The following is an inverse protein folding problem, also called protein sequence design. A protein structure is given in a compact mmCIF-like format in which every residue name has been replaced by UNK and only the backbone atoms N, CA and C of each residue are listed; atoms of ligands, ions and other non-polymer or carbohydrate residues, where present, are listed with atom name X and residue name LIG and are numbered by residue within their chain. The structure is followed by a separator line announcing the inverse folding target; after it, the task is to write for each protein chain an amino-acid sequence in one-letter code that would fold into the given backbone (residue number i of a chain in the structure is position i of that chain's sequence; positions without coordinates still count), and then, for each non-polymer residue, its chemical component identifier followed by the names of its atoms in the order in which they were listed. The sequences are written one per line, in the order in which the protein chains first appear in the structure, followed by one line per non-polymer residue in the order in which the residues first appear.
data_IF_545528671794
#
_entry.id   IF_545528671794
#
_cell.length_a   1.000
_cell.length_b   1.000
_cell.length_c   1.000
_cell.angle_alpha   90.00
_cell.angle_beta   90.00
_cell.angle_gamma   90.00
#
_symmetry.space_group_name_H-M   'P 1'
#
loop_
_entity.id
_entity.type
_entity.pdbx_description
1 polymer ?
#
# COMPACT_ATOMS: atom_id res chain seq x y z
N UNK A 1 24.43 -15.05 -11.47
CA UNK A 1 23.99 -13.62 -10.87
C UNK A 1 24.01 -12.91 -12.09
N UNK A 2 24.41 -13.18 -13.14
CA UNK A 2 24.23 -12.16 -14.55
C UNK A 2 23.26 -12.96 -15.29
N UNK A 3 22.72 -13.94 -14.90
CA UNK A 3 21.35 -14.36 -15.47
C UNK A 3 20.16 -13.81 -15.20
N UNK A 4 19.55 -13.60 -13.67
CA UNK A 4 18.95 -13.22 -13.24
C UNK A 4 18.66 -11.73 -13.36
N UNK A 5 19.47 -11.00 -13.19
CA UNK A 5 19.60 -9.67 -13.43
C UNK A 5 19.36 -9.32 -15.34
N UNK A 6 19.53 -9.64 -15.93
CA UNK A 6 19.18 -10.27 -17.72
C UNK A 6 17.84 -10.29 -17.47
N UNK A 7 16.94 -11.50 -16.97
CA UNK A 7 15.72 -11.63 -17.17
C UNK A 7 14.75 -10.98 -16.04
N UNK A 8 15.60 -10.36 -15.12
CA UNK A 8 14.78 -9.15 -14.28
C UNK A 8 14.56 -7.79 -15.28
N UNK A 9 15.75 -7.14 -16.00
CA UNK A 9 15.91 -6.47 -16.87
C UNK A 9 14.81 -6.20 -17.95
N UNK A 10 14.53 -7.35 -18.77
CA UNK A 10 13.59 -8.01 -19.41
C UNK A 10 12.47 -7.65 -19.20
N UNK A 11 11.52 -8.67 -17.77
CA UNK A 11 10.53 -8.52 -17.72
C UNK A 11 10.13 -7.21 -17.51
N UNK A 12 11.48 -5.97 -16.56
CA UNK A 12 11.29 -4.74 -16.55
C UNK A 12 10.60 -4.15 -17.83
N UNK A 13 11.40 -4.37 -18.95
CA UNK A 13 11.27 -4.00 -20.07
C UNK A 13 10.22 -4.11 -20.94
N UNK A 14 9.57 -5.64 -20.64
CA UNK A 14 8.44 -5.82 -21.57
C UNK A 14 7.14 -4.91 -20.59
N UNK A 15 7.30 -5.34 -19.14
CA UNK A 15 6.02 -4.25 -18.38
C UNK A 15 6.14 -3.25 -18.67
N UNK A 16 7.37 -2.60 -18.92
CA UNK A 16 7.26 -1.22 -19.47
C UNK A 16 6.72 -0.48 -20.94
N UNK A 17 7.04 -1.90 -21.67
CA UNK A 17 6.60 -1.64 -23.11
C UNK A 17 5.14 -1.90 -23.13
N UNK A 18 4.37 -2.51 -22.24
CA UNK A 18 3.08 -3.35 -21.86
C UNK A 18 2.24 -1.88 -21.56
N UNK A 19 2.36 -1.20 -20.68
CA UNK A 19 2.60 0.07 -19.71
C UNK A 19 2.25 1.21 -21.27
N UNK A 20 3.20 1.07 -21.88
CA UNK A 20 3.33 2.26 -22.79
C UNK A 20 2.23 1.74 -23.70
N UNK A 21 1.82 0.90 -24.22
CA UNK A 21 0.79 0.09 -25.33
C UNK A 21 -0.09 0.62 -24.88
N UNK A 22 -0.75 0.33 -23.56
CA UNK A 22 -2.19 0.74 -22.51
C UNK A 22 -1.81 2.27 -22.63
N UNK A 23 -1.00 3.00 -22.35
CA UNK A 23 -1.23 4.98 -22.46
C UNK A 23 -0.99 4.71 -23.60
N UNK A 24 -1.25 4.26 -25.04
CA UNK A 24 -1.42 4.87 -26.51
C UNK A 24 -2.82 5.15 -26.43
N UNK A 25 -3.38 4.05 -26.14
CA UNK A 25 -4.92 3.84 -26.60
C UNK A 25 -6.46 4.29 -25.92
N UNK A 26 -5.33 6.31 -25.48
CA UNK A 26 -6.12 6.77 -24.61
C UNK A 26 -6.88 7.89 -25.19
N UNK A 27 -8.34 8.26 -24.79
CA UNK A 27 -9.32 8.97 -25.76
C UNK A 27 -8.77 10.34 -26.15
N UNK A 28 -7.55 11.28 -25.15
CA UNK A 28 -7.18 12.70 -25.95
C UNK A 28 -6.80 12.49 -27.24
N UNK A 29 -6.14 11.22 -27.05
CA UNK A 29 -5.26 11.13 -29.00
C UNK A 29 -6.08 11.39 -29.82
N UNK A 30 -7.35 11.25 -29.71
CA UNK A 30 -8.38 11.48 -30.18
C UNK A 30 -9.19 12.99 -30.92
N UNK A 31 -8.73 13.60 -31.99
CA UNK A 31 -9.25 14.51 -32.65
C UNK A 31 -10.31 14.07 -32.78
N UNK A 32 -10.99 15.33 -32.26
CA UNK A 32 -12.37 15.69 -33.09
C UNK A 32 -13.87 15.05 -32.28
N UNK A 33 -13.95 14.71 -31.20
CA UNK A 33 -15.22 14.62 -30.30
C UNK A 33 -15.22 15.48 -29.02
N UNK A 34 -15.33 16.57 -29.17
CA UNK A 34 -15.88 17.39 -27.71
C UNK A 34 -16.94 16.32 -26.91
N UNK A 35 -15.99 15.70 -25.88
CA UNK A 35 -17.21 14.80 -24.56
C UNK A 35 -17.79 15.63 -24.12
N UNK A 36 -19.40 15.17 -24.14
CA UNK A 36 -20.32 15.92 -23.84
C UNK A 36 -20.12 15.75 -21.77
N UNK A 37 -20.22 16.87 -21.25
CA UNK A 37 -19.90 16.92 -20.18
C UNK A 37 -20.27 15.87 -18.68
N UNK A 38 -21.10 14.67 -19.72
CA UNK A 38 -21.47 13.86 -18.21
C UNK A 38 -20.30 12.91 -18.82
N UNK A 39 -19.42 12.13 -19.75
CA UNK A 39 -18.38 11.26 -19.50
C UNK A 39 -17.11 11.33 -18.93
N UNK A 40 -17.07 12.76 -18.96
CA UNK A 40 -15.44 13.19 -18.35
C UNK A 40 -15.41 12.81 -16.71
N UNK A 41 -16.39 12.29 -16.14
CA UNK A 41 -16.10 11.91 -14.58
C UNK A 41 -15.61 10.91 -14.32
N UNK A 42 -15.66 9.33 -15.38
CA UNK A 42 -15.12 8.55 -15.14
C UNK A 42 -13.21 8.77 -15.72
N UNK A 43 -12.74 10.42 -14.74
CA UNK A 43 -11.69 10.48 -15.04
C UNK A 43 -10.79 9.41 -14.99
N UNK A 44 -9.55 9.00 -15.81
CA UNK A 44 -8.26 7.75 -15.76
C UNK A 44 -7.16 8.52 -14.88
N UNK A 45 -7.51 9.55 -15.03
CA UNK A 45 -5.81 10.49 -14.09
C UNK A 45 -5.96 10.45 -12.94
N UNK A 46 -6.90 10.23 -11.91
CA UNK A 46 -6.28 10.14 -10.76
C UNK A 46 -6.40 8.40 -10.68
N UNK A 47 -6.76 7.55 -11.19
CA UNK A 47 -5.97 5.85 -11.28
C UNK A 47 -4.88 5.81 -11.93
N UNK A 48 -4.03 6.46 -12.50
CA UNK A 48 -3.16 6.78 -13.77
C UNK A 48 -2.31 7.16 -12.27
N UNK A 49 -2.49 8.50 -11.98
CA UNK A 49 -1.72 8.98 -10.74
C UNK A 49 -1.67 8.21 -9.69
N UNK A 50 -2.14 7.46 -8.98
CA UNK A 50 -2.13 6.11 -8.25
C UNK A 50 -0.98 5.33 -8.55
N UNK A 51 -1.53 4.91 -9.38
CA UNK A 51 -0.06 3.95 -10.34
C UNK A 51 0.59 4.40 -10.65
N UNK A 52 0.96 5.20 -10.94
CA UNK A 52 2.85 5.63 -10.74
C UNK A 52 3.11 6.22 -9.75
N UNK A 53 1.98 6.57 -8.56
CA UNK A 53 2.30 6.81 -6.96
C UNK A 53 3.37 5.15 -6.83
N UNK A 54 1.98 4.11 -6.87
CA UNK A 54 2.50 2.94 -6.34
C UNK A 54 3.87 2.24 -6.86
N UNK A 55 3.98 2.48 -8.39
CA UNK A 55 5.42 2.28 -8.84
C UNK A 55 6.73 2.77 -8.14
N UNK A 56 6.49 4.07 -7.92
CA UNK A 56 7.62 5.03 -7.41
C UNK A 56 7.46 4.63 -5.91
N UNK A 57 6.64 4.00 -4.90
CA UNK A 57 6.83 3.40 -3.64
C UNK A 57 7.33 2.17 -3.73
N UNK A 58 6.82 0.93 -4.77
CA UNK A 58 7.15 -0.19 -5.30
C UNK A 58 8.86 -0.40 -5.26
N UNK A 59 9.61 0.61 -6.25
CA UNK A 59 10.65 1.02 -6.05
C UNK A 59 11.33 0.99 -5.04
N UNK A 60 11.29 2.17 -4.32
CA UNK A 60 11.66 2.52 -2.76
C UNK A 60 11.93 1.30 -1.94
N UNK A 61 11.03 0.33 -1.78
CA UNK A 61 10.85 -0.41 -1.08
C UNK A 61 11.49 -1.96 -1.94
N UNK A 62 11.79 -1.93 -2.80
CA UNK A 62 12.61 -2.72 -3.73
C UNK A 62 14.27 -2.37 -3.30
N UNK A 63 14.59 -1.18 -3.46
CA UNK A 63 15.49 -0.46 -3.20
C UNK A 63 16.43 -0.82 -1.53
N UNK A 64 15.12 -0.79 -0.77
CA UNK A 64 15.58 -1.23 0.73
C UNK A 64 15.82 -3.14 0.90
N UNK A 65 14.84 -3.83 0.49
CA UNK A 65 14.69 -5.10 0.24
C UNK A 65 16.56 -5.89 -0.61
N UNK A 66 16.75 -4.97 -1.16
CA UNK A 66 18.02 -5.38 -2.02
C UNK A 66 19.26 -4.85 -0.97
N UNK A 67 19.22 -3.61 -0.52
CA UNK A 67 19.87 -2.92 0.53
C UNK A 67 19.99 -4.19 1.58
N UNK A 68 18.81 -4.36 2.16
CA UNK A 68 18.78 -5.70 3.08
C UNK A 68 19.65 -6.79 3.03
N UNK A 69 18.95 -7.17 1.73
CA UNK A 69 19.59 -8.49 0.88
C UNK A 69 21.25 -8.88 1.05
N UNK A 70 21.75 -7.15 0.48
CA UNK A 70 23.32 -7.37 0.43
C UNK A 70 23.99 -7.33 1.96
N UNK A 71 23.06 -6.83 2.77
CA UNK A 71 23.75 -6.83 4.12
C UNK A 71 23.22 -8.07 4.62
N UNK A 72 22.71 -8.82 4.95
CA UNK A 72 22.61 -10.57 5.03
C UNK A 72 23.64 -11.47 4.68
N UNK A 73 24.02 -11.06 3.17
CA UNK A 73 24.83 -11.85 2.62
C UNK A 73 26.37 -11.52 3.09
N UNK A 74 27.03 -10.92 3.91
CA UNK A 74 27.92 -10.47 4.32
C UNK A 74 28.78 -9.59 3.58
N UNK A 75 28.43 -8.61 1.98
CA UNK A 75 28.52 -7.76 1.62
C UNK A 75 28.38 -6.23 2.23
N UNK A 76 29.63 -5.81 2.84
CA UNK A 76 29.65 -4.37 3.14
C UNK A 76 29.11 -4.31 4.78
N UNK A 77 29.57 -4.38 5.53
CA UNK A 77 29.97 -4.43 6.92
C UNK A 77 31.33 -4.72 7.63
N UNK A 78 31.13 -3.73 8.60
CA UNK A 78 32.43 -4.33 9.95
C UNK A 78 31.71 -4.83 11.30
N UNK A 79 30.27 -4.80 11.30
CA UNK A 79 29.59 -5.44 12.12
C UNK A 79 28.96 -6.72 11.95
N UNK A 80 28.96 -8.04 12.03
CA UNK A 80 28.19 -9.46 11.77
C UNK A 80 26.72 -8.86 11.82
N UNK A 81 26.31 -9.57 10.91
CA UNK A 81 24.71 -9.96 11.14
C UNK A 81 24.42 -11.07 11.73
N UNK A 82 23.33 -10.29 13.06
CA UNK A 82 22.82 -11.28 13.86
C UNK A 82 21.30 -11.01 13.31
N UNK A 83 20.94 -12.19 13.24
CA UNK A 83 19.18 -12.55 13.08
C UNK A 83 18.24 -12.05 14.43
N UNK A 84 17.20 -10.97 14.25
CA UNK A 84 16.31 -10.81 14.87
C UNK A 84 15.41 -11.66 15.18
N UNK A 85 15.77 -11.79 16.83
CA UNK A 85 14.19 -12.60 17.54
C UNK A 85 13.00 -12.26 16.81
N UNK A 86 11.82 -12.60 16.26
CA UNK A 86 10.79 -11.86 15.85
C UNK A 86 9.59 -11.89 16.71
N UNK A 87 8.97 -10.63 16.79
CA UNK A 87 8.14 -10.25 18.13
C UNK A 87 7.08 -11.40 17.25
N UNK A 88 6.43 -12.23 18.19
CA UNK A 88 5.13 -13.08 17.67
C UNK A 88 3.71 -12.11 17.48
N UNK A 89 3.88 -10.92 17.66
CA UNK A 89 2.90 -9.64 17.97
C UNK A 89 2.86 -9.28 15.93
N UNK A 90 4.11 -9.97 15.68
CA UNK A 90 4.01 -9.34 13.89
C UNK A 90 2.87 -10.32 13.16
N UNK A 91 2.85 -11.53 13.75
CA UNK A 91 1.40 -12.60 13.01
C UNK A 91 0.41 -11.97 12.92
N UNK A 92 0.02 -11.51 14.72
CA UNK A 92 -0.73 -10.73 15.02
C UNK A 92 -1.21 -9.77 14.47
N UNK A 93 -0.57 -8.76 13.74
CA UNK A 93 -0.73 -7.04 13.21
C UNK A 93 -0.77 -7.78 11.75
N UNK A 94 -0.25 -8.84 10.88
CA UNK A 94 -0.13 -9.19 9.98
C UNK A 94 -2.31 -9.35 9.67
N UNK A 95 -2.42 -10.42 10.93
CA UNK A 95 -3.87 -10.98 10.18
C UNK A 95 -5.06 -9.56 10.69
N UNK A 96 -4.36 -8.56 11.43
CA UNK A 96 -5.44 -6.96 11.43
C UNK A 96 -5.45 -6.72 10.04
N UNK A 97 -4.08 -6.24 9.32
CA UNK A 97 -4.43 -5.82 8.50
C UNK A 97 -5.07 -6.54 7.16
N UNK A 98 -4.69 -8.17 7.33
CA UNK A 98 -5.87 -8.20 6.38
C UNK A 98 -7.34 -8.67 6.60
N UNK A 99 -7.55 -8.25 7.71
CA UNK A 99 -8.93 -8.23 7.97
C UNK A 99 -9.42 -6.39 7.79
N UNK A 100 -8.44 -5.28 7.92
CA UNK A 100 -8.55 -4.12 7.60
C UNK A 100 -8.86 -4.23 6.01
N UNK A 101 -7.75 -5.35 5.19
CA UNK A 101 -7.99 -5.25 3.64
C UNK A 101 -9.36 -5.67 3.15
N UNK A 102 -9.53 -6.80 3.83
CA UNK A 102 -10.55 -7.49 3.29
C UNK A 102 -12.25 -6.46 4.22
N UNK A 103 -12.22 -5.73 5.36
CA UNK A 103 -13.26 -4.62 5.32
C UNK A 103 -13.19 -3.97 3.99
N UNK A 104 -11.78 -3.19 3.71
CA UNK A 104 -11.93 -2.44 2.54
C UNK A 104 -12.83 -2.82 1.11
N UNK A 105 -12.63 -4.16 0.91
CA UNK A 105 -13.21 -4.36 -0.32
C UNK A 105 -14.46 -5.06 -0.36
N UNK A 106 -15.48 -4.99 0.89
CA UNK A 106 -16.17 -5.04 1.54
C UNK A 106 -17.13 -3.66 1.25
N UNK A 107 -16.58 -2.60 2.27
CA UNK A 107 -16.88 -1.24 1.59
C UNK A 107 -17.37 -1.23 0.60
N UNK A 108 -16.60 -1.28 -0.58
CA UNK A 108 -16.22 -1.09 -1.54
C UNK A 108 -17.65 -1.80 -2.69
N UNK A 109 -17.84 -2.87 -2.46
CA UNK A 109 -18.36 -3.57 -3.08
C UNK A 109 -20.07 -3.44 -2.47
N UNK A 110 -20.34 -2.81 -1.31
CA UNK A 110 -21.59 -2.05 -0.82
C UNK A 110 -21.98 -0.89 -0.96
N UNK A 111 -21.06 -0.20 -1.43
CA UNK A 111 -20.89 1.56 -1.97
C UNK A 111 -21.31 1.27 -3.55
N UNK A 112 -20.67 0.17 -4.32
CA UNK A 112 -21.46 0.12 -5.49
C UNK A 112 -22.37 -0.59 -5.49
N UNK A 113 -23.17 -1.28 -4.54
CA UNK A 113 -24.32 -1.91 -4.69
C UNK A 113 -25.43 -0.54 -4.49
N UNK A 114 -25.11 0.80 -3.73
CA UNK A 114 -25.41 1.61 -3.68
C UNK A 114 -26.16 1.79 -2.33
N UNK A 115 -25.35 0.80 -1.25
CA UNK A 115 -25.35 0.67 0.18
C UNK A 115 -24.43 1.27 1.13
N UNK A 116 -24.64 2.86 0.99
CA UNK A 116 -23.93 3.75 1.39
C UNK A 116 -23.46 3.63 2.92
N UNK A 117 -24.69 3.10 3.65
CA UNK A 117 -24.28 3.45 4.85
C UNK A 117 -23.84 1.79 5.57
N UNK A 118 -24.21 0.71 4.75
CA UNK A 118 -22.95 -0.19 5.39
C UNK A 118 -21.96 -0.76 4.66
N UNK A 119 -21.64 0.39 3.87
CA UNK A 119 -20.17 0.43 3.32
C UNK A 119 -19.44 1.75 4.04
N UNK A 120 -20.14 2.61 4.66
CA UNK A 120 -19.49 3.70 5.41
C UNK A 120 -18.89 2.99 6.76
N UNK A 121 -19.52 1.80 7.15
CA UNK A 121 -19.25 1.16 8.06
C UNK A 121 -18.22 0.26 8.35
N UNK A 122 -17.75 -0.39 7.11
CA UNK A 122 -16.53 -1.15 6.60
C UNK A 122 -15.51 -0.43 6.41
N UNK A 123 -16.05 0.69 5.80
CA UNK A 123 -14.96 1.86 5.53
C UNK A 123 -13.79 1.93 6.88
N UNK A 124 -14.99 2.48 7.93
CA UNK A 124 -14.22 2.87 9.13
C UNK A 124 -13.91 1.67 9.78
N UNK A 125 -14.45 0.71 10.05
CA UNK A 125 -13.77 -0.61 10.22
C UNK A 125 -12.12 -0.84 10.21
N UNK A 126 -11.84 -0.55 8.87
CA UNK A 126 -10.60 -0.85 7.88
C UNK A 126 -9.79 0.29 8.16
N UNK A 127 -10.22 1.75 8.65
CA UNK A 127 -9.21 2.49 8.99
C UNK A 127 -9.31 2.39 10.77
N UNK A 128 -9.92 1.76 11.39
CA UNK A 128 -9.54 1.48 12.92
C UNK A 128 -8.93 0.24 12.90
N UNK A 129 -9.10 -0.87 12.07
CA UNK A 129 -8.25 -1.76 12.28
C UNK A 129 -6.72 -1.40 11.76
N UNK A 130 -6.77 -0.49 11.02
CA UNK A 130 -5.31 0.35 10.75
C UNK A 130 -4.51 1.11 11.61
N UNK A 131 -5.29 1.24 12.37
CA UNK A 131 -4.93 2.36 13.48
C UNK A 131 -4.50 1.26 14.99
N UNK A 132 -4.82 0.14 14.64
CA UNK A 132 -4.65 -1.06 15.87
C UNK A 132 -3.56 -1.67 15.06
N UNK A 133 -2.99 -1.84 13.77
CA UNK A 133 -1.94 -2.05 12.86
C UNK A 133 -0.99 -0.91 13.27
N UNK A 134 -1.04 -0.34 13.41
CA UNK A 134 -0.17 0.98 13.65
C UNK A 134 0.51 0.83 14.89
N UNK A 135 -0.25 0.62 16.51
CA UNK A 135 -0.27 0.58 17.43
C UNK A 135 0.17 -0.51 18.00
N UNK A 136 -0.10 -2.24 17.43
CA UNK A 136 0.90 -3.14 17.66
C UNK A 136 2.06 -3.19 16.67
N UNK A 137 2.18 -2.33 15.87
CA UNK A 137 3.73 -2.23 15.13
C UNK A 137 5.05 -1.43 16.30
N UNK A 138 4.17 -0.58 16.71
CA UNK A 138 4.54 0.42 18.23
C UNK A 138 5.01 -0.20 18.75
N UNK A 139 4.27 -1.24 19.35
CA UNK A 139 4.52 -2.13 20.50
C UNK A 139 5.90 -3.17 20.39
N UNK A 140 5.54 -3.97 18.96
CA UNK A 140 6.70 -4.78 18.21
C UNK A 140 8.05 -4.20 18.32
N UNK A 141 8.26 -2.70 18.28
CA UNK A 141 9.69 -1.80 18.25
C UNK A 141 9.99 -2.04 19.84
N UNK A 142 9.04 -1.60 20.82
CA UNK A 142 9.42 -2.18 22.26
C UNK A 142 9.68 -3.13 22.46
N UNK A 143 9.58 -4.41 21.75
CA UNK A 143 9.84 -5.31 22.11
C UNK A 143 11.00 -5.88 21.72
N UNK A 144 11.08 -5.67 20.39
CA UNK A 144 12.27 -5.78 19.56
C UNK A 144 13.60 -4.97 20.25
N UNK A 145 13.49 -3.85 21.06
CA UNK A 145 14.50 -2.87 21.94
C UNK A 145 14.40 -3.77 23.13
N UNK A 146 13.61 -4.47 24.04
CA UNK A 146 13.37 -4.92 25.23
C UNK A 146 14.60 -6.40 24.81
N UNK A 147 14.26 -6.82 23.82
CA UNK A 147 14.77 -8.13 23.54
C UNK A 147 16.08 -8.64 23.74
N UNK A 148 17.24 -8.08 24.06
CA UNK A 148 18.16 -8.02 24.92
C UNK A 148 19.42 -8.47 23.58
N UNK A 149 19.28 -9.36 22.36
CA UNK A 149 20.37 -10.29 22.39
C UNK A 149 20.67 -9.17 20.84
N UNK A 150 20.03 -8.25 20.27
CA UNK A 150 20.00 -7.30 19.11
C UNK A 150 19.56 -6.10 19.33
N UNK A 151 20.77 -5.55 19.72
CA UNK A 151 20.09 -4.19 20.50
C UNK A 151 20.41 -2.80 19.37
N UNK A 152 19.88 -1.81 19.58
CA UNK A 152 19.55 -0.91 19.04
C UNK A 152 20.73 -0.45 17.64
N UNK A 153 21.69 -0.66 18.10
CA UNK A 153 23.12 -0.57 17.53
C UNK A 153 23.30 -1.80 16.36
N UNK A 154 22.36 -2.66 16.09
CA UNK A 154 22.49 -3.69 15.35
C UNK A 154 21.89 -3.18 13.76
N UNK A 155 22.47 -3.76 12.73
CA UNK A 155 22.24 -3.13 11.30
C UNK A 155 20.59 -4.45 11.47
N UNK A 156 20.46 -5.33 12.10
CA UNK A 156 18.94 -6.11 11.73
C UNK A 156 17.68 -5.21 12.31
N UNK A 157 18.10 -5.06 13.79
CA UNK A 157 17.18 -3.78 14.09
C UNK A 157 17.01 -2.51 13.46
N UNK A 158 18.49 -2.11 12.70
CA UNK A 158 17.78 -0.82 11.95
C UNK A 158 17.16 -1.12 11.05
N UNK A 159 17.33 -1.83 10.12
CA UNK A 159 16.40 -2.76 8.62
C UNK A 159 15.24 -3.06 9.42
N UNK A 160 14.31 -3.55 10.18
CA UNK A 160 13.50 -3.67 11.11
C UNK A 160 12.99 -2.15 11.09
N UNK A 161 13.23 -1.45 12.10
CA UNK A 161 12.84 -0.08 12.43
C UNK A 161 12.45 0.25 10.90
N UNK A 162 13.44 0.65 10.19
CA UNK A 162 13.41 1.41 8.89
C UNK A 162 12.02 0.74 7.98
N UNK A 163 12.63 -0.60 7.59
CA UNK A 163 11.36 -1.02 6.66
C UNK A 163 9.66 -0.65 7.21
N UNK A 164 9.19 -0.74 8.38
CA UNK A 164 8.19 -1.25 8.87
C UNK A 164 8.03 0.33 9.66
N UNK A 165 8.41 1.07 9.43
CA UNK A 165 8.64 2.41 10.29
C UNK A 165 7.93 3.19 8.45
N UNK A 166 8.83 3.11 7.52
CA UNK A 166 8.52 3.30 5.98
C UNK A 166 7.02 2.99 5.64
N UNK A 167 7.03 1.48 6.04
CA UNK A 167 5.45 0.95 5.97
C UNK A 167 4.35 1.96 6.62
N UNK A 168 4.77 1.91 7.68
CA UNK A 168 3.74 2.84 8.93
C UNK A 168 3.76 4.25 8.01
N UNK A 169 4.30 4.88 7.68
CA UNK A 169 4.26 5.95 7.53
C UNK A 169 3.56 6.46 6.03
N UNK A 170 3.71 5.32 4.98
CA UNK A 170 2.50 5.09 3.86
C UNK A 170 1.23 4.97 4.69
N UNK A 171 0.85 4.11 5.43
CA UNK A 171 -0.72 3.29 5.89
C UNK A 171 -1.04 4.78 6.84
N UNK A 172 -0.14 5.77 7.45
CA UNK A 172 -0.60 7.24 7.81
C UNK A 172 -0.94 7.90 6.79
N UNK A 173 -0.34 8.48 5.55
CA UNK A 173 -0.95 8.70 4.52
C UNK A 173 -2.16 8.50 3.98
N UNK A 174 -2.22 7.22 3.88
CA UNK A 174 -4.00 6.44 3.72
C UNK A 174 -4.76 6.84 4.74
N UNK A 175 -4.37 6.33 6.10
CA UNK A 175 -5.72 6.95 7.05
C UNK A 175 -6.01 8.54 6.79
N UNK A 176 -5.18 9.42 6.27
CA UNK A 176 -5.09 10.86 5.76
C UNK A 176 -6.36 10.69 4.60
N UNK A 177 -6.11 10.05 3.85
CA UNK A 177 -6.74 9.81 2.69
C UNK A 177 -8.29 9.23 2.64
N UNK A 178 -8.03 8.49 3.56
CA UNK A 178 -9.07 7.29 3.94
C UNK A 178 -10.46 8.12 5.24
N UNK A 179 -9.82 9.37 5.79
CA UNK A 179 -10.74 10.36 6.90
C UNK A 179 -10.82 11.49 6.01
N UNK A 180 -10.31 12.10 4.78
CA UNK A 180 -11.16 12.59 3.88
C UNK A 180 -12.06 12.11 2.78
N UNK A 181 -11.98 11.36 2.14
CA UNK A 181 -12.58 10.19 1.41
C UNK A 181 -14.15 10.02 2.73
N UNK A 182 -14.04 9.17 3.73
CA UNK A 182 -15.23 9.33 4.98
C UNK A 182 -15.79 10.29 5.04
N UNK A 183 -15.40 11.62 4.74
CA UNK A 183 -15.66 12.87 5.92
C UNK A 183 -16.94 13.30 4.42
N UNK A 184 -16.28 12.61 2.56
CA UNK A 184 -17.07 13.07 1.57
C UNK A 184 -18.45 12.46 1.21
N UNK A 185 -18.14 10.92 2.22
CA UNK A 185 -19.35 9.76 2.10
C UNK A 185 -20.35 10.42 3.00
N UNK A 186 -20.20 11.19 4.29
CA UNK A 186 -21.01 12.25 4.82
C UNK A 186 -21.54 13.03 4.37
N UNK A 187 -21.16 13.47 3.40
CA UNK A 187 -21.73 15.17 2.86
C UNK A 187 -22.14 14.41 1.68
N UNK A 188 -22.04 13.62 1.10
CA UNK A 188 -22.53 13.00 -0.73
C UNK A 188 -23.82 12.54 -0.44
N UNK A 189 -24.41 11.56 1.12
CA UNK A 189 -25.11 10.94 0.84
C UNK A 189 -26.28 11.79 1.04
N UNK A 190 -25.87 12.81 1.68
CA UNK A 190 -27.05 14.13 1.86
C UNK A 190 -27.59 14.98 0.33
N UNK A 191 -26.53 15.38 -0.39
CA UNK A 191 -26.94 15.71 -1.41
C UNK A 191 -27.37 14.52 -2.53
N UNK A 192 -28.26 14.28 -3.04
CA UNK A 192 -29.14 13.52 -3.79
C UNK A 192 -27.85 13.90 -5.23
N UNK A 193 -27.36 13.84 -5.53
CA UNK A 193 -26.66 14.15 -6.80
C UNK A 193 -25.53 12.74 -7.33
N UNK A 194 -25.83 12.58 -8.53
CA UNK A 194 -25.46 11.50 -9.32
C UNK A 194 -23.51 11.37 -9.83
N UNK A 195 -23.60 13.14 -9.88
CA UNK A 195 -21.85 13.13 -9.84
C UNK A 195 -21.34 12.83 -8.25
N UNK A 196 -21.77 13.64 -7.35
CA UNK A 196 -21.11 13.11 -6.14
C UNK A 196 -21.39 11.74 -5.70
N UNK A 197 -22.06 10.93 -5.65
CA UNK A 197 -22.11 9.82 -5.85
C UNK A 197 -20.95 8.63 -6.75
N UNK A 198 -20.99 9.39 -7.63
CA UNK A 198 -19.58 8.25 -8.76
C UNK A 198 -18.45 8.87 -8.19
N UNK A 199 -17.81 10.71 -7.27
CA UNK A 199 -16.80 10.71 -7.13
C UNK A 199 -16.54 10.23 -6.12
N UNK A 200 -17.73 9.69 -5.26
CA UNK A 200 -16.95 9.17 -3.90
C UNK A 200 -17.07 7.55 -3.99
N UNK A 201 -17.58 6.86 -4.85
CA UNK A 201 -17.16 5.37 -6.04
C UNK A 201 -15.92 5.45 -5.95
N UNK A 202 -15.27 5.92 -7.08
CA UNK A 202 -13.89 6.06 -7.67
C UNK A 202 -13.20 6.42 -6.21
N UNK A 203 -13.30 7.26 -5.46
CA UNK A 203 -12.06 7.74 -4.02
C UNK A 203 -12.14 6.20 -3.14
N UNK A 204 -13.08 5.36 -3.26
CA UNK A 204 -13.04 4.24 -2.29
C UNK A 204 -12.49 3.35 -3.31
N UNK A 205 -12.69 3.12 -4.22
CA UNK A 205 -11.85 1.90 -5.48
C UNK A 205 -10.84 2.50 -5.21
N UNK A 206 -10.26 3.83 -5.27
CA UNK A 206 -9.12 4.32 -5.50
C UNK A 206 -8.32 4.04 -3.71
N UNK A 207 -8.90 4.09 -3.03
CA UNK A 207 -8.44 3.73 -1.27
C UNK A 207 -8.70 2.05 -1.22
N UNK A 208 -9.21 1.45 -1.92
CA UNK A 208 -8.98 -0.24 -1.83
C UNK A 208 -8.04 -0.70 -2.76
N UNK A 209 -8.08 -0.15 -3.91
CA UNK A 209 -6.36 -0.57 -4.65
C UNK A 209 -5.02 -0.13 -3.55
N UNK A 210 -5.22 0.88 -3.05
CA UNK A 210 -4.14 1.29 -2.20
C UNK A 210 -3.75 0.63 -0.96
N UNK A 211 -5.14 0.08 -0.70
CA UNK A 211 -4.87 -0.93 0.94
C UNK A 211 -4.65 -2.24 0.45
N UNK A 212 -5.18 -2.85 -0.40
CA UNK A 212 -4.38 -4.03 -1.26
C UNK A 212 -3.45 -4.04 -1.72
N UNK A 213 -2.50 -3.16 -1.81
CA UNK A 213 -0.99 -2.81 -2.51
C UNK A 213 -0.45 -2.40 -1.16
N UNK A 214 -0.74 -1.82 -0.21
CA UNK A 214 -0.17 -1.84 1.11
C UNK A 214 -0.32 -2.93 2.02
N UNK A 215 -1.10 -3.88 2.14
CA UNK A 215 -0.86 -5.60 2.14
C UNK A 215 -0.16 -5.92 1.83
N UNK A 216 0.47 -6.20 0.37
CA UNK A 216 1.43 -6.64 -0.29
C UNK A 216 2.51 -6.09 -0.31
N UNK A 217 2.63 -5.24 0.14
CA UNK A 217 4.82 -4.62 0.32
C UNK A 217 4.50 -4.97 1.95
N UNK A 218 3.14 -4.76 2.67
CA UNK A 218 3.54 -5.81 4.58
C UNK A 218 3.73 -7.00 4.24
N UNK A 219 3.43 -7.93 3.21
CA UNK A 219 3.45 -9.17 2.96
C UNK A 219 4.69 -9.51 2.73
N UNK A 220 5.46 -8.55 2.19
CA UNK A 220 6.78 -8.69 0.89
C UNK A 220 7.89 -8.40 2.71
N UNK A 221 7.66 -7.72 3.01
CA UNK A 221 8.30 -7.16 4.18
C UNK A 221 8.51 -8.22 5.01
N UNK A 222 7.11 -8.48 5.24
CA UNK A 222 7.43 -9.52 6.51
C UNK A 222 8.47 -10.76 5.92
N UNK A 223 7.68 -11.25 4.81
CA UNK A 223 8.12 -12.56 4.36
C UNK A 223 10.03 -12.26 4.44
N UNK A 224 10.47 -11.03 4.03
CA UNK A 224 11.77 -10.57 3.94
C UNK A 224 12.48 -11.00 5.48
N UNK A 225 11.65 -10.20 6.49
CA UNK A 225 12.12 -10.61 8.22
C UNK A 225 12.05 -11.81 8.13
N UNK A 226 11.28 -12.71 7.87
CA UNK A 226 11.24 -13.90 7.94
C UNK A 226 12.29 -15.03 7.32
N UNK A 227 12.65 -14.45 6.21
CA UNK A 227 14.02 -15.70 5.65
C UNK A 227 15.50 -14.90 5.94
N UNK A 228 15.48 -14.85 7.31
CA UNK A 228 16.78 -14.50 7.91
C UNK A 228 17.05 -14.59 9.53
#
# INVERSE_FOLDING_TARGET
MLGALFIAMLTAITVWWLLIQRLKDKPWTKQGVLPTSQDTVTSSAPKVGLWVFLAVVSSLFGLFASAYMMRVGGHGGLVPWQALDEPNVLWINTLVLVLASGAMQIARNRIDADDFTGGRSYFLAAGLLTVVFLAGQAFAWQQARAGGNVGPGSPAYAFFVLLTAVHGLHLIGGLWVLGRTTARIFRGVEANNVVARSRIRLSVELCTTYWHWLLLVWLGVFALLLST
#
